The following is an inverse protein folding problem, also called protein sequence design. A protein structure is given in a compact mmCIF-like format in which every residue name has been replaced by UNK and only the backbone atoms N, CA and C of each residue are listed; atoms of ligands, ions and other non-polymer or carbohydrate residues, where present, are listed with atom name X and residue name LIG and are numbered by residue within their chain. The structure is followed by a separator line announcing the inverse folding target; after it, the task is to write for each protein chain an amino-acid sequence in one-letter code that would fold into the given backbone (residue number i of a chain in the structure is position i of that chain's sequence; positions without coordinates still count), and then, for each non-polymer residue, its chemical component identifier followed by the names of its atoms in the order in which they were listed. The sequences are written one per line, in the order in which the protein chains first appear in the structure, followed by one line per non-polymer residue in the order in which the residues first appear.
data_IF_781142694410
#
_entry.id   IF_781142694410
#
_cell.length_a   1.000
_cell.length_b   1.000
_cell.length_c   1.000
_cell.angle_alpha   90.00
_cell.angle_beta   90.00
_cell.angle_gamma   90.00
#
_symmetry.space_group_name_H-M   'P 1'
#
loop_
_entity.id
_entity.type
_entity.pdbx_description
1 polymer ?
#
# COMPACT_ATOMS: atom_id res chain seq x y z
N UNK A 1 12.80 17.25 -27.08
CA UNK A 1 13.20 16.68 -26.40
C UNK A 1 13.45 16.64 -25.60
N UNK A 2 12.38 17.54 -24.13
CA UNK A 2 12.91 18.37 -23.04
C UNK A 2 11.90 19.01 -22.44
N UNK A 3 10.73 19.15 -22.77
CA UNK A 3 9.63 19.97 -22.45
C UNK A 3 8.51 19.72 -21.92
N UNK A 4 8.47 18.20 -21.64
CA UNK A 4 7.25 17.45 -20.94
C UNK A 4 7.49 17.24 -19.16
N UNK A 5 8.78 17.82 -18.59
CA UNK A 5 9.25 17.58 -17.08
C UNK A 5 8.18 18.82 -16.25
N UNK A 6 7.95 20.50 -17.16
CA UNK A 6 7.83 21.13 -16.30
C UNK A 6 6.08 21.64 -15.82
N UNK A 7 5.27 20.84 -17.11
CA UNK A 7 3.72 20.67 -16.53
C UNK A 7 3.40 20.24 -15.39
N UNK A 8 3.89 18.73 -14.48
CA UNK A 8 3.69 18.00 -13.75
C UNK A 8 3.63 18.92 -12.34
N UNK A 9 4.29 19.76 -12.20
CA UNK A 9 4.06 20.55 -10.59
C UNK A 9 3.37 21.79 -10.80
N UNK A 10 2.95 22.18 -11.84
CA UNK A 10 2.24 23.29 -11.64
C UNK A 10 0.47 23.06 -11.86
N UNK A 11 0.04 21.95 -11.03
CA UNK A 11 -1.20 21.40 -10.98
C UNK A 11 -1.11 21.17 -9.47
N UNK A 12 -0.65 21.01 -8.47
CA UNK A 12 -0.40 21.19 -7.24
C UNK A 12 -1.12 19.40 -6.54
N UNK A 13 -1.19 18.36 -7.73
CA UNK A 13 -1.46 17.18 -7.50
C UNK A 13 -1.14 16.41 -6.09
N UNK A 14 -1.81 17.00 -5.21
CA UNK A 14 -1.75 16.18 -3.65
C UNK A 14 -2.04 15.02 -3.74
N UNK A 15 -1.87 13.81 -4.59
CA UNK A 15 -2.70 12.63 -4.28
C UNK A 15 -4.31 12.36 -5.40
N UNK A 16 -4.42 11.64 -5.74
CA UNK A 16 -5.85 11.00 -5.91
C UNK A 16 -6.17 11.54 -7.93
N UNK A 17 -6.66 10.42 -8.19
CA UNK A 17 -6.69 10.95 -10.01
C UNK A 17 -8.14 11.88 -10.42
N UNK A 18 -7.64 12.96 -10.62
CA UNK A 18 -8.24 13.80 -10.94
C UNK A 18 -8.28 14.74 -12.65
N UNK A 19 -9.59 14.34 -13.11
CA UNK A 19 -10.12 14.04 -14.53
C UNK A 19 -10.27 15.36 -14.74
N UNK A 20 -9.59 16.21 -15.87
CA UNK A 20 -10.23 17.87 -16.04
C UNK A 20 -10.48 18.28 -17.32
N UNK A 21 -11.55 18.16 -17.92
CA UNK A 21 -11.94 18.67 -19.20
C UNK A 21 -11.68 19.42 -19.52
N UNK A 22 -10.87 19.85 -20.52
CA UNK A 22 -10.13 20.91 -21.45
C UNK A 22 -11.02 21.40 -23.16
N UNK A 23 -11.06 22.51 -22.70
CA UNK A 23 -11.75 22.90 -24.46
C UNK A 23 -10.59 23.98 -24.89
N UNK A 24 -9.76 23.28 -25.61
CA UNK A 24 -8.66 24.28 -25.98
C UNK A 24 -7.45 24.06 -24.90
N UNK A 25 -6.71 25.42 -24.82
CA UNK A 25 -6.46 25.10 -23.76
C UNK A 25 -6.60 25.82 -22.07
N UNK A 26 -7.70 25.88 -22.18
CA UNK A 26 -8.90 26.52 -20.83
C UNK A 26 -9.55 25.38 -20.43
N UNK A 27 -9.49 25.30 -18.98
CA UNK A 27 -10.23 24.16 -18.44
C UNK A 27 -11.27 24.27 -17.80
N UNK A 28 -12.17 23.37 -18.02
CA UNK A 28 -13.68 24.13 -18.12
C UNK A 28 -14.65 23.35 -16.93
N UNK A 29 -13.95 22.08 -16.76
CA UNK A 29 -14.74 20.99 -15.45
C UNK A 29 -13.71 20.54 -14.90
N UNK A 30 -14.23 20.15 -14.02
CA UNK A 30 -13.31 19.12 -12.95
C UNK A 30 -14.04 17.84 -12.31
N UNK A 31 -13.82 16.67 -12.47
CA UNK A 31 -14.44 15.66 -12.08
C UNK A 31 -14.14 15.53 -10.68
N UNK A 32 -15.07 15.69 -9.75
CA UNK A 32 -14.81 15.64 -8.35
C UNK A 32 -15.81 14.60 -7.57
N UNK A 33 -16.47 13.56 -8.09
CA UNK A 33 -17.21 12.53 -7.67
C UNK A 33 -16.58 11.63 -7.06
N UNK A 34 -17.39 11.01 -5.53
CA UNK A 34 -16.29 10.11 -5.16
C UNK A 34 -16.42 8.42 -5.84
N UNK A 35 -17.54 8.07 -6.34
CA UNK A 35 -17.74 7.68 -7.46
C UNK A 35 -17.41 7.15 -8.30
N UNK A 36 -15.99 6.36 -8.57
CA UNK A 36 -14.95 6.82 -10.10
C UNK A 36 -15.81 5.01 -11.07
N UNK A 37 -16.83 5.58 -11.68
CA UNK A 37 -17.50 4.42 -12.51
C UNK A 37 -17.72 4.86 -13.63
N UNK A 38 -17.49 3.96 -14.73
CA UNK A 38 -17.58 3.99 -16.27
C UNK A 38 -18.87 5.13 -16.07
N UNK A 39 -19.80 4.60 -15.63
CA UNK A 39 -21.08 5.46 -15.57
C UNK A 39 -21.20 7.03 -15.25
N UNK A 40 -20.68 7.09 -13.91
CA UNK A 40 -20.27 8.46 -13.34
C UNK A 40 -19.72 9.07 -14.38
N UNK A 41 -18.56 8.83 -15.06
CA UNK A 41 -17.96 9.58 -16.01
C UNK A 41 -18.91 9.58 -17.84
N UNK A 42 -19.04 8.58 -17.69
CA UNK A 42 -20.71 9.10 -19.48
C UNK A 42 -21.26 9.94 -18.72
N UNK A 43 -21.74 10.30 -17.47
CA UNK A 43 -23.14 11.68 -17.19
C UNK A 43 -22.14 12.64 -17.27
N UNK A 44 -20.99 12.89 -16.17
CA UNK A 44 -20.00 13.55 -16.42
C UNK A 44 -20.01 14.66 -17.69
N UNK A 45 -19.14 13.39 -18.80
CA UNK A 45 -18.79 13.85 -20.38
C UNK A 45 -20.26 14.72 -20.74
N UNK A 46 -21.20 14.00 -20.70
CA UNK A 46 -22.64 14.01 -21.41
C UNK A 46 -23.13 15.10 -20.78
N UNK A 47 -23.18 15.38 -19.61
CA UNK A 47 -23.34 16.84 -18.78
C UNK A 47 -22.91 17.99 -19.27
N UNK A 48 -21.24 18.02 -19.50
CA UNK A 48 -20.45 19.25 -20.01
C UNK A 48 -20.27 19.17 -21.10
N UNK A 49 -20.63 18.40 -22.20
CA UNK A 49 -20.81 18.19 -23.79
C UNK A 49 -21.84 18.02 -24.38
N UNK A 50 -23.08 17.55 -23.94
CA UNK A 50 -24.12 17.27 -24.62
C UNK A 50 -23.95 15.96 -25.20
N UNK A 51 -22.62 15.34 -25.56
CA UNK A 51 -22.47 13.91 -26.23
C UNK A 51 -23.11 12.65 -25.74
N UNK A 52 -23.65 11.98 -25.70
CA UNK A 52 -24.18 10.28 -25.61
C UNK A 52 -23.02 9.81 -26.29
N UNK A 53 -22.56 9.36 -24.83
CA UNK A 53 -21.34 7.88 -24.77
C UNK A 53 -21.72 6.80 -25.06
N UNK A 54 -20.98 6.21 -26.39
CA UNK A 54 -21.44 4.64 -26.94
C UNK A 54 -21.85 3.68 -25.56
N UNK A 55 -23.19 2.91 -26.22
CA UNK A 55 -23.85 2.34 -24.66
C UNK A 55 -23.63 0.97 -24.65
N UNK A 56 -22.98 0.45 -25.41
CA UNK A 56 -21.96 -1.02 -26.33
C UNK A 56 -20.90 -0.95 -25.52
N UNK A 57 -20.55 -0.19 -24.40
CA UNK A 57 -18.58 -0.23 -23.81
C UNK A 57 -18.79 -0.49 -22.62
N UNK A 58 -18.34 -2.16 -22.37
CA UNK A 58 -18.37 -2.45 -20.82
C UNK A 58 -17.05 -2.66 -20.40
N UNK A 59 -17.03 -2.14 -18.95
CA UNK A 59 -15.70 -2.47 -18.38
C UNK A 59 -14.80 -4.14 -18.63
N UNK A 60 -14.05 -4.53 -19.39
CA UNK A 60 -13.46 -5.81 -19.11
C UNK A 60 -12.49 -5.72 -17.93
N UNK A 61 -11.44 -7.60 -17.98
CA UNK A 61 -10.88 -7.18 -16.85
C UNK A 61 -9.52 -7.00 -17.46
N UNK A 62 -9.80 -6.52 -18.93
CA UNK A 62 -8.30 -6.43 -19.60
C UNK A 62 -7.84 -4.83 -19.21
N UNK A 63 -9.26 -4.09 -18.99
CA UNK A 63 -9.46 -2.28 -18.87
C UNK A 63 -8.57 -2.35 -17.38
N UNK A 64 -8.46 -3.24 -16.72
CA UNK A 64 -7.97 -3.13 -15.16
C UNK A 64 -6.38 -3.27 -15.33
N UNK A 65 -5.90 -3.73 -16.15
CA UNK A 65 -4.64 -4.25 -16.30
C UNK A 65 -3.48 -2.42 -16.82
N UNK A 66 -3.43 -1.92 -15.92
CA UNK A 66 -2.89 -0.95 -15.81
C UNK A 66 -1.34 -0.90 -15.88
N UNK A 67 -0.22 0.23 -16.08
CA UNK A 67 1.50 -0.25 -16.20
C UNK A 67 1.59 0.03 -14.55
N UNK A 68 0.74 0.74 -13.77
CA UNK A 68 0.68 0.73 -12.10
C UNK A 68 0.04 -0.68 -11.98
N UNK A 69 0.90 -1.71 -10.99
CA UNK A 69 0.04 -2.60 -10.10
C UNK A 69 -1.16 -2.08 -8.96
N UNK A 70 -2.64 -1.97 -9.22
CA UNK A 70 -3.27 -1.16 -8.33
C UNK A 70 -3.56 -2.29 -6.83
N UNK A 71 -2.83 -3.64 -7.42
CA UNK A 71 -3.58 -4.44 -5.60
C UNK A 71 -1.81 -4.06 -4.95
N UNK A 72 -2.21 -4.52 -3.28
CA UNK A 72 -1.41 -4.00 -2.79
C UNK A 72 -0.73 -5.64 -2.79
N UNK A 73 1.10 -5.55 -3.33
CA UNK A 73 1.66 -7.08 -3.34
C UNK A 73 1.41 -6.95 -1.85
N UNK A 74 1.01 -8.25 -1.05
CA UNK A 74 1.68 -9.23 0.08
C UNK A 74 2.65 -9.59 -0.06
N UNK A 75 3.77 -9.25 -0.04
CA UNK A 75 5.12 -10.23 0.23
C UNK A 75 5.42 -10.20 1.55
N UNK A 76 5.89 -11.60 1.70
CA UNK A 76 6.55 -11.61 3.16
C UNK A 76 7.65 -11.30 3.43
N UNK A 77 7.56 -10.40 4.39
CA UNK A 77 9.18 -9.83 5.06
C UNK A 77 10.26 -10.92 5.81
N UNK A 78 11.00 -10.65 5.05
CA UNK A 78 11.82 -11.89 5.41
C UNK A 78 12.33 -11.62 6.59
N UNK A 79 12.91 -10.07 6.69
CA UNK A 79 13.76 -9.43 7.59
C UNK A 79 13.07 -9.93 8.90
N UNK A 80 11.28 -9.67 9.10
CA UNK A 80 10.70 -10.15 9.92
C UNK A 80 10.89 -11.28 10.52
N UNK A 81 10.63 -12.39 9.76
CA UNK A 81 10.78 -13.84 9.91
C UNK A 81 11.72 -14.07 10.72
N UNK A 82 13.22 -13.56 9.84
CA UNK A 82 14.98 -13.83 10.50
C UNK A 82 15.05 -13.33 12.03
N UNK A 83 14.19 -11.98 12.17
CA UNK A 83 14.07 -11.32 13.50
C UNK A 83 13.41 -12.05 14.52
N UNK A 84 12.57 -12.63 14.45
CA UNK A 84 11.49 -13.49 14.82
C UNK A 84 12.85 -14.74 15.52
N UNK A 85 13.36 -15.51 14.41
CA UNK A 85 13.98 -16.70 14.60
C UNK A 85 15.27 -16.06 15.52
N UNK A 86 15.76 -14.98 15.42
CA UNK A 86 16.95 -14.76 16.17
C UNK A 86 16.62 -14.47 17.40
N UNK A 87 15.39 -14.44 17.68
CA UNK A 87 14.61 -13.69 19.31
C UNK A 87 14.11 -15.21 20.05
N UNK A 88 13.47 -15.76 19.19
CA UNK A 88 13.32 -17.37 19.92
C UNK A 88 14.54 -18.05 20.25
N UNK A 89 15.58 -18.18 19.10
CA UNK A 89 16.78 -18.64 19.50
C UNK A 89 17.35 -18.14 20.67
N UNK A 90 17.78 -16.72 20.86
CA UNK A 90 18.12 -15.72 22.17
C UNK A 90 17.44 -16.17 23.70
N UNK A 91 16.21 -16.51 23.35
CA UNK A 91 14.98 -16.63 24.63
C UNK A 91 15.66 -18.05 25.06
N UNK A 92 15.31 -19.12 24.19
CA UNK A 92 15.79 -20.69 24.13
C UNK A 92 17.20 -20.38 24.77
N UNK A 93 18.46 -20.19 24.07
CA UNK A 93 19.57 -20.34 24.80
C UNK A 93 19.34 -19.76 26.06
N UNK A 94 18.70 -18.37 26.41
CA UNK A 94 19.01 -18.01 27.58
C UNK A 94 18.42 -19.06 28.57
N UNK A 95 17.12 -19.59 28.47
CA UNK A 95 16.66 -20.14 29.38
C UNK A 95 17.47 -21.77 29.57
N UNK A 96 18.06 -22.61 28.76
CA UNK A 96 18.93 -23.67 28.78
C UNK A 96 19.88 -23.17 29.43
N UNK A 97 20.61 -22.26 29.52
CA UNK A 97 22.07 -21.52 30.47
C UNK A 97 21.19 -21.36 31.82
N UNK A 98 20.34 -20.89 32.10
CA UNK A 98 19.71 -20.36 33.31
C UNK A 98 19.18 -21.87 34.42
N UNK A 99 18.45 -22.72 33.33
CA UNK A 99 18.18 -24.04 34.07
C UNK A 99 19.66 -24.66 34.16
N UNK A 100 20.29 -24.99 33.45
CA UNK A 100 22.04 -25.24 33.55
C UNK A 100 22.44 -24.80 34.65
N UNK A 101 22.49 -23.69 35.03
CA UNK A 101 23.43 -23.10 35.96
C UNK A 101 22.48 -23.43 37.17
N UNK A 102 21.13 -23.13 37.26
CA UNK A 102 20.01 -23.74 38.33
C UNK A 102 20.80 -25.13 38.24
N UNK A 103 20.25 -26.27 37.69
CA UNK A 103 21.02 -27.29 37.92
C UNK A 103 22.49 -27.72 38.73
N UNK A 104 23.33 -26.73 38.37
CA UNK A 104 24.52 -26.84 38.79
C UNK A 104 24.84 -26.62 40.08
N UNK A 105 23.88 -25.81 40.61
CA UNK A 105 23.78 -25.40 42.14
C UNK A 105 22.84 -26.30 42.79
N UNK A 106 23.02 -27.33 42.96
CA UNK A 106 22.33 -28.20 44.21
C UNK A 106 22.80 -28.18 45.20
N UNK A 107 22.35 -27.74 46.63
CA UNK A 107 23.09 -27.19 47.62
C UNK A 107 24.21 -26.69 47.86
N UNK A 108 24.20 -25.33 48.50
CA UNK A 108 25.00 -24.82 49.47
C UNK A 108 23.78 -24.85 50.45
N UNK A 109 23.49 -25.64 51.12
CA UNK A 109 22.66 -26.03 52.28
C UNK A 109 24.05 -26.08 53.01
N UNK A 110 24.87 -25.06 53.42
CA UNK A 110 25.74 -25.01 54.97
C UNK A 110 24.41 -25.01 55.70
N UNK A 111 24.59 -26.59 56.15
CA UNK A 111 24.13 -26.86 57.82
C UNK A 111 25.28 -25.94 59.21
N UNK A 112 25.07 -24.60 59.02
CA UNK A 112 25.33 -24.88 61.15
C UNK A 112 24.38 -24.37 61.70
N UNK A 113 24.06 -25.95 62.27
CA UNK A 113 23.63 -26.12 63.97
C UNK A 113 24.85 -25.18 64.25
N UNK A 114 24.19 -24.25 65.55
CA UNK A 114 24.20 -24.15 66.84
C UNK A 114 23.42 -22.91 67.09
#
# INVERSE_FOLDING_TARGET
LALDASQHSRFGTVAVPNILLFQGAKPMARFNHTDRTLETLKIFIFNQTGIEAKKNVVVTQADQIGPLPSTLIKSVDWLLVFSLFFLISFIMYATIRTESIRWLIPGQEQEHVE
#
